data_IF_673825873366
#
_entry.id   IF_673825873366
#
_cell.length_a   1.000
_cell.length_b   1.000
_cell.length_c   1.000
_cell.angle_alpha   90.00
_cell.angle_beta   90.00
_cell.angle_gamma   90.00
#
_symmetry.space_group_name_H-M   'P 1'
#
loop_
_entity.id
_entity.type
_entity.pdbx_description
1 polymer ?
#
# COMPACT_ATOMS: atom_id res chain seq x y z
N UNK A 1 -72.24 26.55 13.96
CA UNK A 1 -72.24 25.55 13.94
C UNK A 1 -70.51 25.26 13.55
N UNK A 2 -69.57 24.30 14.33
CA UNK A 2 -68.12 24.79 14.38
C UNK A 2 -67.90 23.17 14.20
N UNK A 3 -67.13 22.47 13.32
CA UNK A 3 -66.96 20.88 13.14
C UNK A 3 -65.46 21.13 13.24
N UNK A 4 -64.93 20.41 14.18
CA UNK A 4 -63.26 19.85 14.67
C UNK A 4 -63.03 18.77 13.71
N UNK A 5 -62.31 19.24 13.18
CA UNK A 5 -61.68 17.39 11.97
C UNK A 5 -60.73 17.36 12.97
N UNK A 6 -60.39 16.22 13.83
CA UNK A 6 -59.17 15.73 13.70
C UNK A 6 -58.32 14.71 12.75
N UNK A 7 -57.00 15.24 13.12
CA UNK A 7 -56.07 15.37 12.27
C UNK A 7 -55.27 13.75 12.82
N UNK A 8 -55.28 12.48 12.46
CA UNK A 8 -54.29 11.65 13.06
C UNK A 8 -53.13 11.65 12.28
N UNK A 9 -51.95 11.61 12.95
CA UNK A 9 -50.54 11.21 11.51
C UNK A 9 -50.14 10.03 11.76
N UNK A 10 -50.40 9.44 10.14
CA UNK A 10 -49.75 8.25 9.96
C UNK A 10 -48.20 8.14 10.23
N UNK A 11 -47.74 7.25 10.69
CA UNK A 11 -46.81 7.01 10.91
C UNK A 11 -46.05 6.12 9.75
N UNK A 12 -44.94 6.52 9.14
CA UNK A 12 -44.41 5.66 8.06
C UNK A 12 -43.50 4.82 8.35
N UNK A 13 -43.36 3.87 8.48
CA UNK A 13 -42.76 2.87 8.58
C UNK A 13 -41.77 2.30 7.34
N UNK A 14 -41.03 2.92 7.31
CA UNK A 14 -40.15 2.77 6.25
C UNK A 14 -39.40 1.66 6.53
N UNK A 15 -39.62 0.24 6.07
CA UNK A 15 -38.95 -1.06 6.39
C UNK A 15 -37.84 -0.85 5.22
N UNK A 16 -36.51 -0.88 5.59
CA UNK A 16 -34.88 -0.97 5.12
C UNK A 16 -35.18 -2.21 4.90
N UNK A 17 -35.40 -2.50 3.65
CA UNK A 17 -34.71 -3.65 2.64
C UNK A 17 -33.72 -3.64 2.62
N UNK A 18 -32.88 -4.26 3.59
CA UNK A 18 -31.20 -4.54 3.39
C UNK A 18 -31.45 -5.59 2.20
N UNK A 19 -30.33 -4.95 1.20
CA UNK A 19 -30.37 -6.14 -0.29
C UNK A 19 -29.41 -7.29 0.55
N UNK A 20 -30.16 -8.20 0.81
CA UNK A 20 -29.52 -9.39 0.75
C UNK A 20 -28.52 -9.32 -0.47
N UNK A 21 -27.17 -9.01 0.15
CA UNK A 21 -26.10 -9.15 -1.15
C UNK A 21 -25.74 -10.46 -1.56
N UNK A 22 -26.30 -11.00 -2.51
CA UNK A 22 -25.84 -12.20 -2.85
C UNK A 22 -24.25 -12.06 -2.85
N UNK A 23 -23.75 -12.74 -2.38
CA UNK A 23 -22.03 -12.87 -1.67
C UNK A 23 -21.13 -13.47 -3.21
N UNK A 24 -21.04 -12.69 -3.66
CA UNK A 24 -20.04 -12.97 -4.66
C UNK A 24 -19.08 -14.40 -4.21
N UNK A 25 -18.45 -15.48 -4.84
CA UNK A 25 -17.98 -16.19 -4.13
C UNK A 25 -16.46 -15.75 -3.96
N UNK A 26 -15.50 -16.14 -3.36
CA UNK A 26 -14.52 -15.01 -2.89
C UNK A 26 -13.28 -16.04 -3.62
N UNK A 27 -13.48 -16.21 -4.71
CA UNK A 27 -12.35 -15.91 -5.55
C UNK A 27 -10.82 -15.43 -5.73
N UNK A 28 -9.95 -15.91 -6.28
CA UNK A 28 -8.63 -15.12 -6.13
C UNK A 28 -8.76 -14.01 -6.81
N UNK A 29 -9.22 -14.21 -8.40
CA UNK A 29 -9.19 -12.69 -9.03
C UNK A 29 -10.08 -12.13 -8.50
N UNK A 30 -11.64 -12.33 -7.80
CA UNK A 30 -12.32 -11.32 -7.17
C UNK A 30 -11.72 -10.67 -5.51
N UNK A 31 -10.66 -11.58 -5.44
CA UNK A 31 -10.05 -11.06 -4.02
C UNK A 31 -9.19 -9.73 -4.74
N UNK A 32 -8.58 -10.26 -5.62
CA UNK A 32 -7.29 -9.09 -5.72
C UNK A 32 -8.15 -7.60 -6.59
N UNK A 33 -9.41 -8.13 -7.65
CA UNK A 33 -9.97 -6.97 -8.16
C UNK A 33 -10.97 -6.08 -7.42
N UNK A 34 -11.75 -6.88 -6.17
CA UNK A 34 -11.95 -5.98 -5.06
C UNK A 34 -11.15 -5.18 -4.05
N UNK A 35 -9.77 -5.60 -4.12
CA UNK A 35 -8.85 -4.41 -3.35
C UNK A 35 -8.45 -3.56 -4.24
N UNK A 36 -8.43 -3.77 -5.34
CA UNK A 36 -8.11 -2.94 -6.17
C UNK A 36 -9.39 -1.79 -6.09
N UNK A 37 -10.68 -2.23 -6.28
CA UNK A 37 -11.57 -1.27 -5.89
C UNK A 37 -11.99 -0.65 -4.80
N UNK A 38 -12.01 -1.24 -3.60
CA UNK A 38 -12.63 -1.08 -2.28
C UNK A 38 -11.32 -0.41 -1.48
N UNK A 39 -9.87 -1.28 -1.86
CA UNK A 39 -8.91 -0.70 -0.53
C UNK A 39 -8.97 1.07 -0.15
N UNK A 40 -9.37 1.12 1.08
CA UNK A 40 -9.18 2.32 1.88
C UNK A 40 -7.72 3.41 1.11
N UNK A 41 -6.52 2.29 1.26
CA UNK A 41 -5.45 2.96 1.24
C UNK A 41 -5.24 3.79 -0.37
N UNK A 42 -5.73 2.51 -1.39
CA UNK A 42 -5.77 3.30 -2.98
C UNK A 42 -6.87 4.64 -2.69
N UNK A 43 -8.30 4.29 -2.35
CA UNK A 43 -8.65 5.57 -2.22
C UNK A 43 -7.84 7.43 -1.71
N UNK A 44 -7.06 6.66 -0.54
CA UNK A 44 -6.40 8.17 0.28
C UNK A 44 -5.32 8.32 -0.64
N UNK A 45 -4.53 7.59 -1.29
CA UNK A 45 -4.00 8.16 -2.61
C UNK A 45 -4.61 8.72 -4.01
N UNK A 46 -5.52 8.60 -4.35
CA UNK A 46 -6.19 9.18 -5.29
C UNK A 46 -6.67 10.26 -4.63
N UNK A 47 -7.48 10.37 -3.44
CA UNK A 47 -7.57 11.70 -3.12
C UNK A 47 -6.51 12.70 -3.08
N UNK A 48 -5.06 12.17 -2.33
CA UNK A 48 -4.01 12.46 -2.59
C UNK A 48 -3.40 12.91 -3.89
N UNK A 49 -3.34 12.53 -4.97
CA UNK A 49 -3.31 13.29 -7.17
C UNK A 49 -4.25 14.28 -6.55
N UNK A 50 -5.47 14.20 -6.05
CA UNK A 50 -6.43 15.36 -6.61
C UNK A 50 -5.95 16.62 -5.54
N UNK A 51 -5.63 16.15 -4.12
CA UNK A 51 -4.64 17.07 -3.50
C UNK A 51 -3.69 18.04 -3.73
N UNK A 52 -3.15 17.45 -4.60
CA UNK A 52 -1.44 17.63 -5.79
C UNK A 52 -2.20 18.58 -6.83
N UNK A 53 -2.95 18.08 -7.55
CA UNK A 53 -4.03 18.75 -8.26
C UNK A 53 -4.51 20.17 -8.03
N UNK A 54 -4.89 20.20 -7.24
CA UNK A 54 -5.70 21.73 -6.58
C UNK A 54 -4.30 22.53 -6.22
N UNK A 55 -3.64 21.86 -5.64
CA UNK A 55 -2.79 22.59 -5.43
C UNK A 55 -1.68 23.41 -5.89
N UNK A 56 -1.80 22.69 -7.35
CA UNK A 56 -0.88 23.12 -8.23
C UNK A 56 -1.48 24.55 -9.20
N UNK A 57 -3.12 24.64 -9.28
CA UNK A 57 -3.56 25.70 -8.99
C UNK A 57 -3.28 27.16 -9.19
N UNK A 58 -2.76 27.45 -7.62
CA UNK A 58 -2.56 28.56 -7.51
C UNK A 58 -0.48 28.73 -7.75
N UNK A 59 -0.08 27.61 -7.92
CA UNK A 59 1.41 27.58 -7.83
C UNK A 59 2.21 28.74 -8.84
N UNK A 60 1.68 29.23 -10.04
CA UNK A 60 1.93 30.12 -11.10
C UNK A 60 1.48 31.33 -11.00
N UNK A 61 0.05 31.60 -9.28
CA UNK A 61 -0.34 32.42 -9.71
C UNK A 61 -0.23 33.87 -9.05
N UNK A 62 -0.43 35.20 -9.62
CA UNK A 62 -0.03 36.26 -8.76
C UNK A 62 -0.12 36.79 -7.02
N UNK A 63 0.53 36.89 -6.43
CA UNK A 63 0.00 36.96 -5.10
C UNK A 63 -1.40 38.09 -4.69
N UNK A 64 -2.18 37.81 -3.76
CA UNK A 64 -3.46 38.73 -3.69
C UNK A 64 -2.73 40.19 -3.58
N UNK A 65 -3.75 40.99 -4.04
CA UNK A 65 -3.16 42.90 -3.84
C UNK A 65 -3.29 43.11 -2.44
N UNK A 66 -2.76 43.88 -1.90
CA UNK A 66 -2.19 44.21 -0.83
C UNK A 66 -3.36 45.74 -0.56
N UNK A 67 -3.86 46.02 0.55
CA UNK A 67 -4.92 47.46 0.54
C UNK A 67 -3.55 47.77 1.59
N UNK A 68 -2.91 48.94 1.62
CA UNK A 68 -2.53 49.99 2.33
C UNK A 68 -3.17 50.96 3.13
N UNK A 69 -3.12 50.94 4.05
CA UNK A 69 -3.91 52.32 5.17
C UNK A 69 -3.02 52.39 6.17
N UNK A 70 -2.66 54.27 6.30
CA UNK A 70 -2.37 54.54 7.20
C UNK A 70 -2.13 55.91 7.30
N UNK A 71 -1.12 56.59 8.03
CA UNK A 71 -0.66 58.24 8.05
C UNK A 71 0.49 58.57 7.97
N UNK A 72 1.07 58.75 7.09
CA UNK A 72 2.09 59.68 6.63
C UNK A 72 2.36 60.88 7.37
N UNK A 73 3.97 61.05 7.65
CA UNK A 73 4.53 62.98 8.64
C UNK A 73 3.88 62.80 9.36
N UNK A 74 2.77 61.93 10.24
CA UNK A 74 2.04 62.32 11.98
C UNK A 74 3.21 63.06 13.03
N UNK A 75 2.41 64.06 13.20
CA UNK A 75 3.51 65.45 13.63
C UNK A 75 3.75 64.76 15.66
N UNK A 76 4.59 63.96 16.12
CA UNK A 76 4.68 63.84 17.36
C UNK A 76 5.17 64.50 18.64
N UNK A 77 5.69 65.55 18.23
CA UNK A 77 6.13 66.91 19.27
C UNK A 77 6.55 67.85 18.07
N UNK A 78 6.80 69.43 18.88
CA UNK A 78 6.69 70.26 18.53
C UNK A 78 5.49 71.45 18.32
N UNK A 79 5.34 72.23 17.60
CA UNK A 79 4.19 73.14 17.44
C UNK A 79 3.11 72.70 17.17
N UNK A 80 2.73 72.04 16.38
CA UNK A 80 1.80 71.17 15.85
C UNK A 80 1.43 69.77 15.99
N UNK A 81 1.93 69.34 17.35
CA UNK A 81 2.25 68.05 17.66
C UNK A 81 0.76 67.91 17.71
N UNK A 82 0.71 66.43 17.13
CA UNK A 82 -1.03 65.50 17.57
C UNK A 82 -2.20 66.05 16.67
N UNK A 83 -1.40 67.05 15.40
CA UNK A 83 -2.34 67.62 14.65
C UNK A 83 -2.08 66.52 13.15
N UNK A 84 -3.89 66.67 12.44
CA UNK A 84 -4.00 65.87 11.12
C UNK A 84 -4.00 67.05 10.20
N UNK A 85 -3.99 68.59 10.69
CA UNK A 85 -4.65 69.23 9.09
C UNK A 85 -3.40 70.65 9.65
N UNK A 86 -2.64 70.98 10.83
CA UNK A 86 -1.61 71.78 11.42
C UNK A 86 -0.58 71.35 10.24
N UNK A 87 0.21 70.51 10.21
CA UNK A 87 1.09 70.45 9.78
C UNK A 87 0.85 69.88 7.68
N UNK A 88 1.46 70.59 7.07
CA UNK A 88 1.34 70.52 5.71
C UNK A 88 1.60 68.96 4.76
N UNK A 89 2.62 68.71 6.01
CA UNK A 89 3.18 67.22 5.01
C UNK A 89 2.45 65.73 5.85
N UNK A 90 1.47 66.49 6.34
CA UNK A 90 0.73 64.65 7.27
C UNK A 90 -0.87 64.50 6.39
N UNK A 91 -0.44 62.96 5.89
CA UNK A 91 -1.58 62.82 5.07
C UNK A 91 -2.51 61.30 5.40
N UNK A 92 -3.56 61.33 5.60
CA UNK A 92 -3.92 60.06 5.28
C UNK A 92 -3.78 59.19 3.72
N UNK A 93 -3.02 58.18 3.81
CA UNK A 93 -2.92 57.57 2.98
C UNK A 93 -4.11 56.27 2.41
N UNK A 94 -4.20 55.79 1.39
CA UNK A 94 -5.24 54.94 1.02
C UNK A 94 -4.25 54.17 -0.10
N UNK A 95 -4.09 52.38 -0.12
CA UNK A 95 -3.29 52.57 -1.09
C UNK A 95 -3.61 51.42 -1.77
N UNK A 96 -3.18 50.68 -3.12
CA UNK A 96 -3.24 49.21 -3.47
C UNK A 96 -2.09 48.65 -3.97
N UNK A 97 -1.59 47.68 -3.61
CA UNK A 97 -0.03 47.50 -4.23
C UNK A 97 -0.12 45.59 -4.53
N UNK A 98 0.20 45.71 -5.78
CA UNK A 98 0.45 44.39 -6.51
C UNK A 98 2.03 43.87 -6.32
N UNK A 99 2.00 42.62 -5.97
CA UNK A 99 3.70 41.79 -6.30
C UNK A 99 3.70 41.01 -7.87
N UNK A 100 4.39 40.90 -8.40
CA UNK A 100 4.74 40.24 -9.75
C UNK A 100 5.86 40.01 -9.54
N UNK A 101 5.62 38.70 -9.38
CA UNK A 101 6.75 37.63 -9.20
C UNK A 101 7.14 37.83 -10.63
N UNK A 102 8.75 37.50 -10.88
CA UNK A 102 9.34 37.08 -12.39
C UNK A 102 8.42 36.16 -12.69
N UNK A 103 8.60 35.90 -14.24
CA UNK A 103 7.56 35.23 -14.98
C UNK A 103 8.53 33.44 -14.74
N UNK A 104 9.85 33.53 -14.58
CA UNK A 104 10.82 32.30 -14.18
C UNK A 104 10.64 31.83 -12.93
N UNK A 105 10.38 32.77 -11.83
CA UNK A 105 9.61 32.02 -10.68
C UNK A 105 8.74 31.58 -10.71
N UNK A 106 7.64 31.75 -11.50
CA UNK A 106 5.98 31.38 -11.19
C UNK A 106 5.77 30.03 -12.63
N UNK A 107 6.83 30.00 -13.58
CA UNK A 107 7.31 29.11 -14.14
C UNK A 107 7.74 27.90 -13.64
N UNK A 108 8.87 28.26 -12.85
CA UNK A 108 9.69 27.23 -11.97
C UNK A 108 8.40 26.72 -10.72
N UNK A 109 8.03 27.07 -10.22
CA UNK A 109 6.77 26.91 -8.76
C UNK A 109 5.15 26.06 -9.86
N UNK A 110 4.82 26.37 -10.90
CA UNK A 110 4.05 25.47 -11.98
C UNK A 110 4.83 24.39 -12.11
N UNK A 111 6.15 24.19 -12.44
CA UNK A 111 7.16 22.93 -13.16
C UNK A 111 6.93 22.31 -11.30
N UNK A 112 7.27 22.80 -10.41
CA UNK A 112 7.16 22.01 -9.18
C UNK A 112 6.14 21.30 -8.73
N UNK A 113 5.20 22.12 -8.82
CA UNK A 113 3.58 21.72 -8.77
C UNK A 113 3.42 20.39 -9.79
N UNK A 114 3.48 20.49 -11.17
CA UNK A 114 3.58 19.48 -11.64
C UNK A 114 4.31 18.41 -11.76
N UNK A 115 5.36 18.35 -10.80
CA UNK A 115 6.16 17.53 -10.78
C UNK A 115 5.53 16.79 -9.75
N UNK A 116 4.80 17.18 -8.71
CA UNK A 116 4.45 16.96 -7.59
C UNK A 116 3.19 16.05 -7.47
N UNK A 117 2.38 16.63 -8.42
CA UNK A 117 1.23 15.76 -9.31
C UNK A 117 1.71 14.29 -9.95
N UNK A 118 2.65 14.60 -11.26
CA UNK A 118 3.56 12.81 -11.38
C UNK A 118 3.99 12.27 -10.12
N UNK A 119 4.49 12.60 -9.05
CA UNK A 119 4.99 11.75 -7.91
C UNK A 119 3.86 10.92 -7.13
N UNK A 120 2.56 12.23 -7.34
CA UNK A 120 1.89 11.03 -6.58
C UNK A 120 0.81 10.33 -7.12
N UNK A 121 1.35 10.80 -8.67
CA UNK A 121 0.66 9.44 -9.93
C UNK A 121 1.62 8.41 -9.73
N UNK A 122 2.84 8.23 -10.06
CA UNK A 122 3.57 7.30 -9.29
C UNK A 122 3.29 6.51 -8.18
N UNK A 123 3.62 7.14 -7.05
CA UNK A 123 3.09 6.55 -5.58
C UNK A 123 2.05 5.70 -5.54
N UNK A 124 0.96 6.40 -6.78
CA UNK A 124 -0.27 5.47 -6.43
C UNK A 124 0.09 4.25 -7.25
N UNK A 125 0.60 4.04 -8.60
CA UNK A 125 1.16 3.00 -9.16
C UNK A 125 1.56 1.92 -8.35
N UNK A 126 2.50 2.49 -7.36
CA UNK A 126 3.41 1.60 -6.74
C UNK A 126 2.66 1.01 -5.90
N UNK A 127 1.25 1.93 -4.97
CA UNK A 127 0.33 1.11 -4.17
C UNK A 127 -0.28 0.40 -4.91
N UNK A 128 -0.74 0.11 -6.03
CA UNK A 128 -1.78 -0.87 -6.85
C UNK A 128 -1.38 -1.93 -6.96
N UNK A 129 0.13 -2.06 -7.36
CA UNK A 129 0.88 -3.34 -7.47
C UNK A 129 0.60 -3.89 -6.02
N UNK A 130 1.43 -2.94 -4.78
CA UNK A 130 1.67 -3.87 -3.63
C UNK A 130 0.13 -4.19 -2.76
N UNK A 131 -0.93 -3.77 -3.22
CA UNK A 131 -2.41 -3.72 -2.73
C UNK A 131 -2.47 -5.16 -3.49
N UNK A 132 -2.54 -4.89 -4.86
CA UNK A 132 -2.72 -6.41 -5.59
C UNK A 132 -2.04 -8.03 -5.12
N UNK A 133 -0.52 -7.28 -4.96
CA UNK A 133 0.44 -8.29 -4.25
C UNK A 133 -0.24 -9.06 -3.06
N UNK A 134 -0.22 -8.34 -2.26
CA UNK A 134 -0.78 -8.19 -0.72
C UNK A 134 -2.59 -9.02 -0.68
N UNK A 135 -3.03 -8.80 -1.76
CA UNK A 135 -4.16 -9.38 -0.85
C UNK A 135 -4.18 -10.54 -2.06
N UNK A 136 -3.55 -10.77 -3.03
CA UNK A 136 -3.55 -12.38 -3.52
C UNK A 136 -2.14 -13.24 -2.65
N UNK A 137 -1.72 -12.67 -1.86
CA UNK A 137 -0.74 -12.96 -0.41
C UNK A 137 -1.05 -14.07 0.75
N UNK A 138 -2.11 -12.82 0.82
CA UNK A 138 -3.64 -13.42 1.96
C UNK A 138 -4.22 -13.75 1.33
N UNK A 139 -4.58 -13.89 0.51
CA UNK A 139 -5.31 -15.42 -0.27
C UNK A 139 -5.10 -16.77 -0.48
N UNK A 140 -4.02 -16.40 -1.53
CA UNK A 140 -2.90 -18.03 -0.77
C UNK A 140 -2.54 -18.38 0.13
N UNK A 141 -2.60 -17.88 1.22
CA UNK A 141 -2.23 -18.51 2.34
C UNK A 141 -3.09 -18.82 3.23
N UNK A 142 -4.44 -18.15 3.22
CA UNK A 142 -5.90 -18.79 3.39
C UNK A 142 -5.90 -19.64 2.70
N UNK A 143 -6.05 -19.82 1.81
CA UNK A 143 -6.10 -21.10 0.44
C UNK A 143 -5.39 -22.11 1.04
N UNK A 144 -4.18 -22.18 0.88
CA UNK A 144 -3.32 -23.28 1.47
C UNK A 144 -3.59 -23.60 2.85
N UNK A 145 -3.59 -22.62 3.75
CA UNK A 145 -3.99 -23.38 5.28
C UNK A 145 -5.08 -24.06 5.47
N UNK A 146 -6.15 -23.23 5.26
CA UNK A 146 -7.52 -24.41 4.76
C UNK A 146 -7.54 -25.79 4.17
N UNK A 147 -6.71 -26.08 3.30
CA UNK A 147 -6.03 -27.77 2.67
C UNK A 147 -5.10 -27.83 3.44
N UNK A 148 -4.01 -27.79 4.72
CA UNK A 148 -3.50 -27.86 5.73
C UNK A 148 -4.16 -28.48 6.25
N UNK A 149 -5.26 -27.54 7.06
CA UNK A 149 -5.98 -28.16 8.08
C UNK A 149 -6.79 -29.20 7.47
N UNK A 150 -7.57 -29.54 6.70
CA UNK A 150 -8.40 -30.74 5.89
C UNK A 150 -7.49 -31.74 6.07
N UNK A 151 -6.15 -31.71 5.84
CA UNK A 151 -4.95 -32.74 5.84
C UNK A 151 -4.70 -33.15 7.44
N UNK A 152 -4.65 -32.30 8.21
CA UNK A 152 -3.91 -32.52 9.18
C UNK A 152 -5.30 -33.13 10.43
N UNK A 153 -6.77 -32.93 10.01
CA UNK A 153 -7.43 -33.61 10.60
C UNK A 153 -8.01 -34.89 10.01
N UNK A 154 -7.56 -35.21 8.76
CA UNK A 154 -7.23 -37.03 8.45
C UNK A 154 -6.14 -37.36 9.59
N UNK A 155 -5.46 -36.66 9.79
CA UNK A 155 -4.14 -37.30 10.21
C UNK A 155 -4.51 -37.36 12.02
N UNK A 156 -4.79 -36.85 12.48
CA UNK A 156 -5.70 -36.96 13.61
C UNK A 156 -6.65 -37.87 13.92
N UNK A 157 -7.47 -37.89 12.82
CA UNK A 157 -8.43 -39.22 12.85
C UNK A 157 -7.86 -40.46 12.30
N UNK A 158 -6.13 -40.98 11.70
CA UNK A 158 -5.87 -41.73 11.59
C UNK A 158 -4.96 -42.16 12.97
N UNK A 159 -4.56 -40.97 13.71
CA UNK A 159 -4.11 -41.54 14.92
C UNK A 159 -4.64 -41.94 16.02
N UNK A 160 -6.00 -41.58 16.02
CA UNK A 160 -7.23 -42.07 17.04
C UNK A 160 -7.31 -43.29 16.61
N UNK A 161 -7.12 -43.65 15.48
CA UNK A 161 -7.52 -45.44 15.18
C UNK A 161 -6.33 -46.34 15.71
N UNK A 162 -5.13 -45.30 15.75
CA UNK A 162 -3.85 -46.23 15.96
C UNK A 162 -3.69 -46.25 17.44
N UNK A 163 -4.26 -45.37 18.18
CA UNK A 163 -4.42 -45.13 19.36
C UNK A 163 -5.22 -46.72 20.22
N UNK A 164 -6.86 -46.38 19.50
CA UNK A 164 -7.65 -47.79 19.69
C UNK A 164 -7.00 -48.99 19.41
N UNK A 165 -6.72 -48.92 18.11
CA UNK A 165 -6.01 -50.90 17.71
C UNK A 165 -5.13 -50.92 19.03
N UNK A 166 -4.09 -49.72 19.33
CA UNK A 166 -2.98 -50.36 20.05
C UNK A 166 -3.66 -51.09 21.51
N UNK A 167 -4.60 -49.98 21.96
CA UNK A 167 -5.05 -50.13 23.28
C UNK A 167 -5.91 -51.89 23.37
N UNK A 168 -6.60 -51.99 22.15
CA UNK A 168 -7.04 -53.51 22.32
C UNK A 168 -6.01 -54.78 22.10
N UNK A 169 -4.31 -54.20 21.84
CA UNK A 169 -3.70 -55.17 22.01
C UNK A 169 -2.87 -55.61 22.45
N UNK A 170 -3.04 -54.36 24.07
CA UNK A 170 -2.25 -54.61 25.26
C UNK A 170 -3.52 -55.93 26.25
N UNK A 171 -4.63 -55.88 25.56
CA UNK A 171 -5.46 -56.60 26.49
C UNK A 171 -5.02 -58.70 26.06
N UNK A 172 -4.73 -57.98 24.86
CA UNK A 172 -4.38 -59.46 24.51
C UNK A 172 -2.42 -59.60 24.67
N UNK A 173 -1.93 -58.81 25.33
CA UNK A 173 -0.13 -58.95 26.22
C UNK A 173 0.36 -59.30 24.05
N UNK A 174 -0.09 -58.52 23.18
CA UNK A 174 1.07 -58.45 21.77
C UNK A 174 1.28 -57.15 21.76
N UNK A 175 1.62 -55.93 22.28
CA UNK A 175 1.74 -54.88 22.20
C UNK A 175 2.64 -54.00 24.01
N UNK A 176 3.99 -53.56 23.99
CA UNK A 176 4.00 -52.71 24.93
C UNK A 176 3.41 -51.39 24.93
N UNK A 177 3.12 -50.98 26.74
CA UNK A 177 2.38 -50.37 26.71
C UNK A 177 2.96 -48.99 26.45
N UNK A 178 4.35 -48.66 26.36
CA UNK A 178 5.00 -47.72 25.64
C UNK A 178 4.16 -47.07 24.30
N UNK A 179 3.98 -47.94 23.34
CA UNK A 179 3.23 -47.55 21.70
C UNK A 179 2.20 -47.31 22.20
N UNK A 180 1.40 -46.83 23.07
CA UNK A 180 0.04 -46.06 23.83
C UNK A 180 0.32 -45.04 24.06
N UNK A 181 1.29 -44.85 25.17
CA UNK A 181 1.40 -43.50 25.31
C UNK A 181 2.28 -42.74 23.67
N UNK A 182 3.22 -43.33 22.96
CA UNK A 182 3.49 -42.37 21.81
C UNK A 182 2.80 -42.07 20.88
N UNK A 183 1.13 -42.86 21.09
CA UNK A 183 -0.11 -42.47 20.52
C UNK A 183 -0.49 -41.36 20.74
N UNK A 184 -0.70 -41.49 22.28
CA UNK A 184 -1.67 -40.12 22.83
C UNK A 184 -0.38 -39.26 22.49
N UNK A 185 0.69 -38.86 23.11
CA UNK A 185 2.17 -37.94 22.69
C UNK A 185 1.69 -37.12 21.24
N UNK A 186 1.85 -38.33 20.11
CA UNK A 186 1.30 -37.88 18.83
C UNK A 186 0.10 -36.84 18.36
N UNK A 187 -1.14 -37.74 19.83
CA UNK A 187 -2.43 -37.03 19.81
C UNK A 187 -2.25 -35.43 20.17
N UNK A 188 -1.59 -35.31 20.95
CA UNK A 188 -1.22 -34.04 22.05
C UNK A 188 -0.31 -33.08 20.80
N UNK A 189 0.24 -33.53 19.91
CA UNK A 189 1.40 -32.74 18.83
C UNK A 189 0.52 -32.38 17.55
N UNK A 190 -0.39 -33.26 17.15
CA UNK A 190 -1.33 -32.67 16.12
C UNK A 190 -2.04 -31.79 17.00
N UNK A 191 -2.66 -31.69 17.90
CA UNK A 191 -3.45 -31.26 18.46
C UNK A 191 -2.96 -29.11 18.52
N UNK A 192 -1.48 -29.75 18.77
CA UNK A 192 -0.58 -28.23 19.06
C UNK A 192 -0.54 -27.74 17.55
N UNK A 193 -0.41 -28.38 16.85
CA UNK A 193 -0.24 -28.24 15.55
C UNK A 193 -1.52 -27.47 14.75
N UNK A 194 -2.93 -28.06 14.84
CA UNK A 194 -4.15 -27.39 14.63
C UNK A 194 -4.32 -26.46 15.51
N UNK A 195 -4.51 -26.02 16.60
CA UNK A 195 -4.43 -24.79 17.16
C UNK A 195 -3.13 -23.69 16.63
N UNK A 196 -2.24 -24.44 16.12
CA UNK A 196 -1.33 -23.24 15.39
C UNK A 196 -1.85 -22.99 13.79
N UNK A 197 -2.60 -23.95 12.80
CA UNK A 197 -3.01 -23.86 11.57
C UNK A 197 -4.16 -22.90 11.79
N UNK A 198 -5.07 -22.98 12.62
CA UNK A 198 -6.37 -22.11 12.56
C UNK A 198 -6.32 -20.80 13.65
N UNK A 199 -4.51 -20.66 13.94
CA UNK A 199 -4.39 -19.12 14.48
C UNK A 199 -4.03 -18.35 13.11
N UNK A 200 -3.25 -19.31 12.37
CA UNK A 200 -2.66 -18.72 10.90
C UNK A 200 -3.47 -18.75 9.69
N UNK A 201 -4.50 -19.42 10.02
CA UNK A 201 -5.90 -19.09 9.20
C UNK A 201 -6.83 -17.69 9.47
N UNK A 202 -7.02 -16.98 10.96
CA UNK A 202 -7.40 -16.36 11.15
C UNK A 202 -6.70 -15.24 11.10
N UNK A 203 -5.21 -15.23 11.14
CA UNK A 203 -4.04 -13.76 10.61
C UNK A 203 -4.04 -14.17 8.79
N UNK A 204 -4.17 -15.07 8.26
CA UNK A 204 -4.48 -14.78 7.18
C UNK A 204 -5.97 -14.00 6.78
N UNK A 205 -6.81 -14.55 7.37
CA UNK A 205 -8.38 -13.95 6.85
C UNK A 205 -8.14 -12.33 7.61
N UNK A 206 -7.42 -12.15 8.18
CA UNK A 206 -7.42 -10.77 8.89
C UNK A 206 -6.92 -9.76 8.42
N UNK A 207 -5.50 -10.47 7.58
CA UNK A 207 -4.57 -10.01 6.93
C UNK A 207 -5.57 -9.76 4.97
N UNK A 208 -6.35 -10.26 4.82
CA UNK A 208 -6.70 -10.37 3.53
C UNK A 208 -8.09 -9.24 3.52
N UNK A 209 -8.65 -9.44 4.88
CA UNK A 209 -9.47 -8.24 5.71
C UNK A 209 -9.53 -6.48 5.23
N UNK A 210 -8.27 -6.28 5.60
CA UNK A 210 -7.11 -5.62 5.73
C UNK A 210 -7.60 -4.43 3.97
N UNK A 211 -7.71 -5.34 2.83
CA UNK A 211 -7.65 -4.65 1.55
C UNK A 211 -9.30 -5.20 0.96
N UNK A 212 -10.22 -6.21 1.36
CA UNK A 212 -11.31 -6.50 0.51
C UNK A 212 -12.68 -6.35 2.03
N UNK A 213 -12.04 -6.25 3.47
CA UNK A 213 -13.46 -5.37 4.56
C UNK A 213 -13.75 -7.06 4.62
N UNK A 214 -15.17 -6.69 4.97
CA UNK A 214 -16.55 -8.05 5.85
C UNK A 214 -16.25 -9.11 4.69
N UNK A 215 -16.02 -9.08 3.13
CA UNK A 215 -15.89 -10.03 2.33
C UNK A 215 -14.80 -11.32 2.82
N UNK A 216 -14.04 -11.01 3.06
CA UNK A 216 -13.26 -11.70 3.54
C UNK A 216 -12.96 -13.19 4.47
N UNK A 217 -14.21 -13.00 5.17
CA UNK A 217 -14.98 -14.00 5.86
C UNK A 217 -15.56 -14.92 4.74
N UNK A 218 -15.97 -14.90 3.74
CA UNK A 218 -16.45 -15.36 2.81
C UNK A 218 -15.78 -16.91 2.59
N UNK A 219 -16.79 -18.18 2.49
CA UNK A 219 -15.92 -19.06 1.93
C UNK A 219 -15.15 -18.75 0.97
N UNK A 220 -13.81 -19.67 0.59
CA UNK A 220 -13.22 -19.49 -0.53
C UNK A 220 -14.04 -20.43 -1.52
N UNK A 221 -13.78 -19.80 -3.03
CA UNK A 221 -14.13 -20.84 -4.48
C UNK A 221 -13.53 -20.75 -5.07
N UNK A 222 -13.62 -22.21 -5.99
CA UNK A 222 -12.17 -22.75 -6.87
C UNK A 222 -11.07 -22.84 -6.47
N UNK A 223 -9.76 -22.83 -7.56
CA UNK A 223 -8.42 -23.31 -6.71
C UNK A 223 -7.14 -22.29 -7.06
N UNK A 224 -6.13 -22.35 -6.40
CA UNK A 224 -5.41 -21.26 -6.38
C UNK A 224 -4.70 -21.39 -7.80
N UNK A 225 -4.43 -20.28 -8.31
CA UNK A 225 -4.14 -19.58 -9.92
C UNK A 225 -2.58 -20.33 -9.89
N UNK A 226 -2.74 -20.74 -11.59
CA UNK A 226 -1.03 -20.90 -11.46
C UNK A 226 -0.70 -19.76 -12.50
N UNK A 227 0.37 -19.46 -11.52
CA UNK A 227 0.63 -17.57 -12.34
C UNK A 227 2.19 -18.12 -12.96
N UNK A 228 1.64 -17.48 -14.14
CA UNK A 228 3.19 -17.84 -15.09
C UNK A 228 4.33 -17.25 -14.82
N UNK A 229 5.56 -17.67 -14.37
CA UNK A 229 6.64 -16.97 -14.21
C UNK A 229 7.49 -17.48 -15.38
N UNK A 230 8.13 -16.27 -15.72
CA UNK A 230 8.80 -15.91 -17.05
C UNK A 230 10.18 -15.15 -16.44
N UNK A 231 10.94 -15.58 -16.22
CA UNK A 231 12.64 -15.04 -16.04
C UNK A 231 13.05 -14.39 -16.99
N UNK A 232 12.70 -14.39 -18.02
CA UNK A 232 13.31 -13.42 -18.93
C UNK A 232 12.43 -12.35 -19.19
N UNK A 233 11.33 -12.50 -19.22
CA UNK A 233 10.47 -11.23 -19.67
C UNK A 233 11.05 -10.19 -18.27
N UNK A 234 10.95 -10.93 -17.01
CA UNK A 234 10.83 -10.54 -15.75
C UNK A 234 11.95 -9.37 -16.11
N UNK A 235 13.27 -9.64 -16.43
CA UNK A 235 14.84 -9.38 -16.35
C UNK A 235 14.40 -7.88 -17.56
N UNK A 236 13.71 -8.44 -18.47
CA UNK A 236 13.23 -7.27 -19.57
C UNK A 236 12.36 -6.01 -19.11
N UNK A 237 11.64 -6.40 -18.11
CA UNK A 237 10.37 -5.95 -17.56
C UNK A 237 11.19 -4.59 -16.13
N UNK A 238 11.82 -5.16 -15.82
CA UNK A 238 12.53 -4.89 -14.25
C UNK A 238 12.82 -2.98 -13.89
N UNK A 239 13.84 -2.54 -15.45
CA UNK A 239 13.56 -0.92 -15.88
C UNK A 239 11.69 -0.41 -15.85
N UNK A 240 10.90 -1.24 -16.05
CA UNK A 240 9.66 -0.61 -15.92
C UNK A 240 8.61 -1.24 -15.11
N UNK A 241 8.71 -1.87 -13.78
CA UNK A 241 8.11 -1.69 -12.74
C UNK A 241 7.78 -0.21 -11.98
N UNK A 242 6.78 -0.24 -11.44
CA UNK A 242 6.52 1.08 -11.22
C UNK A 242 7.26 1.75 -10.06
N UNK A 243 7.82 0.80 -9.08
CA UNK A 243 9.58 1.23 -7.94
C UNK A 243 10.25 1.77 -8.78
N UNK A 244 10.41 1.43 -10.20
CA UNK A 244 11.78 2.33 -10.41
C UNK A 244 11.24 3.40 -11.36
N UNK A 245 10.23 3.10 -12.16
CA UNK A 245 9.38 4.10 -12.76
C UNK A 245 9.15 5.60 -12.09
N UNK A 246 9.14 5.27 -10.68
CA UNK A 246 8.82 6.68 -10.06
C UNK A 246 10.09 6.89 -9.75
N UNK A 247 11.22 6.96 -9.83
CA UNK A 247 12.54 7.66 -9.85
C UNK A 247 12.45 8.48 -10.98
N UNK A 248 11.86 8.48 -12.04
CA UNK A 248 11.57 9.11 -13.33
C UNK A 248 10.91 10.76 -12.54
N UNK A 249 9.27 10.40 -11.79
CA UNK A 249 8.79 11.51 -11.68
C UNK A 249 9.73 11.79 -10.17
N UNK A 250 11.00 11.46 -9.45
CA UNK A 250 11.41 12.04 -8.10
C UNK A 250 12.63 12.63 -8.70
N UNK A 251 12.97 12.46 -10.19
CA UNK A 251 13.92 12.92 -10.53
C UNK A 251 13.32 14.49 -11.33
N UNK A 252 12.15 14.15 -12.37
CA UNK A 252 11.29 15.60 -12.46
C UNK A 252 11.67 16.49 -11.27
N UNK A 253 10.69 16.03 -10.08
CA UNK A 253 10.71 16.99 -9.09
C UNK A 253 12.25 17.78 -8.53
N UNK A 254 12.72 16.90 -8.45
CA UNK A 254 14.65 17.02 -8.42
C UNK A 254 15.13 18.29 -9.13
N UNK A 255 14.90 18.25 -10.48
CA UNK A 255 15.14 18.97 -11.98
C UNK A 255 14.25 20.54 -11.35
N UNK A 256 13.09 20.27 -10.97
CA UNK A 256 11.83 21.29 -11.17
C UNK A 256 12.35 22.49 -10.02
N UNK A 257 12.64 21.55 -8.92
CA UNK A 257 13.17 22.32 -7.99
C UNK A 257 14.51 22.73 -8.03
N UNK A 258 15.42 22.47 -8.51
CA UNK A 258 17.04 22.74 -9.26
C UNK A 258 16.35 24.23 -9.78
N UNK A 259 15.89 24.18 -10.84
CA UNK A 259 15.65 25.25 -11.49
C UNK A 259 14.34 26.42 -10.93
N UNK A 260 13.60 26.06 -10.07
CA UNK A 260 13.25 26.84 -8.95
C UNK A 260 14.23 27.84 -7.61
N UNK A 261 15.11 26.85 -7.25
CA UNK A 261 16.46 27.60 -7.03
C UNK A 261 17.53 28.31 -7.73
N UNK A 262 17.24 28.05 -8.99
CA UNK A 262 18.12 28.98 -10.14
C UNK A 262 17.25 30.40 -10.31
N UNK A 263 16.00 30.24 -10.29
CA UNK A 263 15.21 30.99 -10.13
C UNK A 263 14.69 32.57 -9.52
N UNK A 264 14.96 31.73 -8.26
CA UNK A 264 15.22 33.03 -7.39
C UNK A 264 16.06 34.62 -7.16
N UNK A 265 17.75 33.90 -8.52
CA UNK A 265 18.55 34.73 -8.81
C UNK A 265 17.33 36.00 -9.65
N UNK A 266 16.20 35.74 -10.50
CA UNK A 266 15.51 36.76 -11.21
C UNK A 266 14.68 37.76 -9.98
N UNK A 267 15.00 38.71 -10.25
CA UNK A 267 14.14 40.07 -9.42
C UNK A 267 12.46 39.83 -9.57
N UNK A 268 12.12 40.16 -8.89
CA UNK A 268 10.81 40.51 -8.19
C UNK A 268 10.21 41.49 -8.63
N UNK A 269 9.12 42.50 -9.09
CA UNK A 269 9.15 43.78 -9.36
C UNK A 269 7.66 43.77 -7.98
N UNK A 270 7.30 45.04 -7.97
CA UNK A 270 5.74 45.44 -7.15
C UNK A 270 5.36 46.54 -7.94
N UNK A 271 4.08 46.94 -7.75
CA UNK A 271 3.59 48.58 -8.31
C UNK A 271 2.47 48.64 -7.01
N UNK A 272 2.86 49.97 -6.80
CA UNK A 272 2.13 51.00 -5.29
C UNK A 272 1.48 51.45 -5.81
N UNK A 273 0.28 52.03 -5.89
CA UNK A 273 -0.77 53.41 -6.21
C UNK A 273 -1.16 53.65 -4.93
N UNK A 274 -1.33 55.18 -4.33
CA UNK A 274 -1.44 55.88 -3.36
C UNK A 274 -2.44 56.24 -3.69
N UNK A 275 -3.62 57.11 -2.72
CA UNK A 275 -4.34 58.27 -2.80
C UNK A 275 -4.31 59.06 -1.84
N UNK A 276 -3.53 59.85 -1.60
CA UNK A 276 -2.95 60.51 -0.29
C UNK A 276 -3.80 62.16 -0.34
N UNK A 277 -5.15 61.78 1.00
CA UNK A 277 -5.82 63.26 1.40
C UNK A 277 -4.94 63.97 2.84
N UNK A 278 -4.86 65.02 2.18
CA UNK A 278 -3.66 66.03 3.27
C UNK A 278 -5.23 66.93 3.28
N UNK A 279 -4.98 68.03 4.13
CA UNK A 279 -5.70 68.90 4.74
C UNK A 279 -6.02 69.88 3.56
N UNK A 280 -7.71 70.15 3.56
CA UNK A 280 -7.86 70.91 2.43
C UNK A 280 -7.32 71.98 1.83
N UNK A 281 -6.43 72.90 2.35
CA UNK A 281 -5.68 73.88 2.02
C UNK A 281 -4.58 73.56 1.15
N UNK A 282 -3.91 72.30 1.44
CA UNK A 282 -2.77 71.58 0.42
C UNK A 282 -2.97 70.91 -0.95
N UNK A 283 -4.21 70.37 -0.69
CA UNK A 283 -4.92 69.69 -2.10
C UNK A 283 -3.83 68.18 -1.81
N UNK A 284 -5.16 67.02 -2.72
CA UNK A 284 -4.84 65.79 -2.18
C UNK A 284 -3.63 65.23 -3.08
N UNK A 285 -3.08 63.97 -2.93
CA UNK A 285 -1.63 63.66 -3.69
C UNK A 285 -1.73 62.27 -4.27
N UNK A 286 -1.41 62.08 -5.00
CA UNK A 286 -1.14 60.17 -6.06
C UNK A 286 0.02 60.13 -6.04
N UNK A 287 0.49 58.89 -5.52
CA UNK A 287 1.95 58.53 -6.20
C UNK A 287 2.10 56.95 -6.52
N UNK A 288 3.00 56.87 -7.34
CA UNK A 288 2.88 55.88 -7.78
C UNK A 288 4.48 55.10 -7.98
N UNK A 289 4.46 54.05 -6.73
CA UNK A 289 5.82 53.59 -6.52
C UNK A 289 5.75 52.05 -6.92
N UNK A 290 7.30 51.88 -7.64
CA UNK A 290 7.81 50.41 -8.23
C UNK A 290 9.18 50.33 -7.28
N UNK A 291 8.70 48.82 -7.22
CA UNK A 291 10.01 48.24 -6.40
C UNK A 291 10.63 47.24 -7.14
N UNK A 292 12.03 47.04 -6.85
CA UNK A 292 12.72 45.60 -7.17
C UNK A 292 13.35 45.30 -6.63
N UNK A 293 13.74 43.83 -6.44
CA UNK A 293 14.52 43.11 -5.78
C UNK A 293 15.40 42.69 -6.47
N UNK A 294 16.61 43.23 -5.76
CA UNK A 294 18.03 43.08 -6.20
C UNK A 294 18.99 42.37 -5.34
N UNK A 295 19.45 41.00 -6.37
CA UNK A 295 19.70 39.32 -5.68
C UNK A 295 21.46 40.30 -5.64
N UNK A 296 21.40 41.05 -5.11
CA UNK A 296 23.31 41.31 -4.59
C UNK A 296 24.35 40.31 -3.37
N UNK A 297 23.58 39.12 -3.11
CA UNK A 297 24.02 38.97 -2.10
C UNK A 297 24.13 37.14 -2.71
N UNK A 298 24.02 36.99 -3.72
CA UNK A 298 23.51 35.73 -4.70
C UNK A 298 24.53 34.55 -4.24
N UNK A 299 26.06 34.60 -4.25
CA UNK A 299 26.95 33.67 -3.59
C UNK A 299 26.71 33.43 -2.50
N UNK A 300 26.25 34.08 -1.50
CA UNK A 300 25.98 33.69 0.05
C UNK A 300 24.48 33.08 0.37
N UNK A 301 23.60 33.89 -0.73
CA UNK A 301 22.06 33.31 -0.59
C UNK A 301 21.54 32.45 -1.17
N UNK A 302 21.85 32.59 -2.64
CA UNK A 302 21.24 31.88 -4.29
C UNK A 302 22.21 30.24 -4.41
N UNK A 303 23.42 30.68 -4.42
CA UNK A 303 24.35 29.88 -5.23
C UNK A 303 24.64 28.88 -4.12
N UNK A 304 24.61 28.54 -2.66
CA UNK A 304 24.50 27.74 -1.96
C UNK A 304 23.80 26.93 -1.96
N UNK A 305 22.18 27.25 -2.00
CA UNK A 305 20.96 26.82 -2.15
C UNK A 305 21.31 25.80 -3.85
N UNK A 306 21.32 26.68 -4.83
CA UNK A 306 21.33 25.75 -5.94
C UNK A 306 22.91 24.41 -6.05
N UNK A 307 23.56 24.96 -5.19
CA UNK A 307 24.40 24.22 -5.29
C UNK A 307 24.13 22.32 -4.33
N UNK A 308 22.74 22.66 -3.36
CA UNK A 308 22.52 21.66 -2.59
C UNK A 308 21.08 20.96 -3.44
N UNK A 309 20.65 22.00 -4.48
CA UNK A 309 19.72 21.25 -4.99
C UNK A 309 20.48 20.45 -6.15
N UNK A 310 21.81 21.06 -6.50
CA UNK A 310 22.51 20.75 -7.52
C UNK A 310 22.79 18.91 -6.65
N UNK A 311 23.30 18.47 -5.68
CA UNK A 311 23.64 17.22 -5.14
C UNK A 311 21.67 16.45 -4.50
N UNK A 312 21.13 17.12 -4.37
CA UNK A 312 19.71 16.43 -4.32
C UNK A 312 19.52 15.84 -5.66
N UNK A 313 19.78 15.84 -6.81
CA UNK A 313 19.66 15.50 -8.17
C UNK A 313 20.03 14.32 -8.56
N UNK A 314 21.40 14.49 -7.98
CA UNK A 314 22.51 13.86 -8.24
C UNK A 314 22.29 12.35 -7.04
N UNK A 315 21.94 12.87 -5.90
CA UNK A 315 21.16 11.76 -5.04
C UNK A 315 19.91 10.71 -5.75
N UNK A 316 18.83 11.49 -6.38
CA UNK A 316 17.91 10.68 -6.89
C UNK A 316 18.77 9.97 -8.11
N UNK A 317 19.57 10.05 -8.84
CA UNK A 317 20.57 8.89 -9.65
C UNK A 317 21.14 7.95 -9.03
N UNK A 318 21.86 7.73 -7.93
CA UNK A 318 22.33 7.02 -7.19
C UNK A 318 21.15 6.54 -6.28
N UNK A 319 19.96 6.23 -6.10
CA UNK A 319 19.20 5.83 -5.73
C UNK A 319 17.82 4.95 -6.53
N UNK A 320 18.35 5.49 -7.63
CA UNK A 320 17.49 4.87 -8.71
C UNK A 320 18.43 3.49 -8.78
N UNK A 321 19.89 4.07 -9.11
CA UNK A 321 20.58 2.40 -9.37
C UNK A 321 21.25 1.53 -7.97
N UNK A 322 21.33 2.37 -7.07
CA UNK A 322 20.57 1.17 -5.74
C UNK A 322 18.82 0.61 -5.76
N UNK A 323 18.70 0.92 -6.28
CA UNK A 323 16.77 0.15 -6.71
C UNK A 323 17.04 -0.65 -7.50
N UNK A 324 17.26 -0.35 -8.72
CA UNK A 324 17.60 -1.38 -9.33
C UNK A 324 18.54 -2.40 -8.86
N UNK A 325 19.68 -2.25 -8.40
CA UNK A 325 20.63 -3.35 -7.81
C UNK A 325 19.92 -4.15 -7.00
N UNK A 326 18.73 -3.56 -6.43
CA UNK A 326 18.39 -4.36 -5.03
C UNK A 326 16.95 -5.14 -5.64
N UNK A 327 15.93 -4.35 -6.58
CA UNK A 327 15.30 -5.58 -7.35
C UNK A 327 15.80 -6.20 -8.12
N UNK A 328 16.68 -6.06 -8.31
CA UNK A 328 17.67 -7.26 -9.74
C UNK A 328 18.30 -8.53 -8.51
N UNK A 329 18.80 -8.09 -7.64
CA UNK A 329 18.72 -9.30 -6.83
C UNK A 329 17.69 -10.02 -5.86
N UNK A 330 16.37 -9.45 -5.52
CA UNK A 330 15.08 -9.77 -5.34
C UNK A 330 14.63 -10.80 -5.78
N UNK A 331 14.36 -10.15 -7.73
CA UNK A 331 14.38 -10.71 -8.44
C UNK A 331 14.98 -12.44 -8.62
N UNK A 332 16.48 -12.78 -8.42
CA UNK A 332 17.05 -13.67 -8.27
C UNK A 332 16.98 -14.21 -7.61
N UNK A 333 16.87 -14.19 -6.19
CA UNK A 333 16.58 -14.80 -4.77
C UNK A 333 14.99 -15.49 -5.03
N UNK A 334 14.25 -14.50 -5.71
CA UNK A 334 12.66 -14.88 -5.63
C UNK A 334 12.23 -16.36 -6.90
N UNK A 335 13.34 -16.09 -7.75
CA UNK A 335 13.24 -17.33 -9.04
C UNK A 335 14.13 -18.10 -8.50
N UNK A 336 14.89 -18.37 -7.79
CA UNK A 336 15.82 -19.47 -7.36
C UNK A 336 15.09 -20.21 -6.38
N UNK A 337 14.39 -19.60 -5.18
CA UNK A 337 13.22 -19.86 -4.20
C UNK A 337 12.48 -20.79 -5.56
N UNK A 338 11.39 -20.35 -5.98
CA UNK A 338 10.43 -20.67 -7.00
C UNK A 338 10.96 -22.29 -7.33
N UNK A 339 12.23 -22.31 -8.22
CA UNK A 339 13.16 -23.31 -8.89
C UNK A 339 13.18 -24.14 -8.20
N UNK A 340 13.72 -24.05 -6.82
CA UNK A 340 13.78 -25.15 -5.60
C UNK A 340 12.41 -26.05 -5.24
N UNK A 341 11.36 -24.96 -4.73
CA UNK A 341 10.06 -25.40 -4.21
C UNK A 341 9.66 -26.26 -5.30
N UNK A 342 10.28 -25.85 -6.51
CA UNK A 342 9.49 -26.35 -7.53
C UNK A 342 9.94 -27.87 -7.71
N UNK A 343 11.07 -28.23 -8.28
CA UNK A 343 11.92 -29.44 -8.08
C UNK A 343 11.36 -30.22 -6.83
N UNK A 344 11.15 -29.48 -5.70
CA UNK A 344 10.83 -30.55 -3.99
C UNK A 344 9.44 -31.25 -4.47
N UNK A 345 8.87 -30.00 -4.61
CA UNK A 345 6.89 -30.54 -4.83
C UNK A 345 7.27 -31.75 -6.30
N UNK A 346 7.97 -31.66 -6.88
CA UNK A 346 8.13 -32.78 -8.20
C UNK A 346 8.59 -34.06 -7.48
N UNK A 347 9.78 -33.62 -6.71
CA UNK A 347 10.10 -35.38 -5.83
C UNK A 347 9.48 -35.94 -4.91
N UNK A 348 9.03 -35.06 -4.50
CA UNK A 348 7.57 -35.63 -3.38
C UNK A 348 6.68 -36.47 -4.70
N UNK A 349 5.83 -35.80 -5.52
CA UNK A 349 4.80 -36.27 -6.25
C UNK A 349 5.53 -37.81 -7.10
N UNK A 350 7.14 -37.36 -7.61
CA UNK A 350 7.19 -38.29 -8.51
C UNK A 350 7.88 -39.51 -7.85
N UNK A 351 8.32 -39.63 -6.75
CA UNK A 351 9.11 -40.26 -6.10
C UNK A 351 8.55 -40.67 -4.50
N UNK A 352 8.05 -39.87 -3.88
CA UNK A 352 8.26 -40.30 -2.28
C UNK A 352 7.07 -40.52 -2.24
N UNK A 353 5.47 -39.95 -2.73
CA UNK A 353 4.15 -40.33 -2.32
C UNK A 353 3.97 -42.08 -3.10
N UNK A 354 4.68 -42.09 -4.40
CA UNK A 354 4.22 -43.36 -5.02
C UNK A 354 4.92 -44.35 -3.78
N UNK A 355 6.20 -44.11 -3.67
CA UNK A 355 6.88 -45.47 -2.79
C UNK A 355 5.85 -45.78 -1.15
N UNK A 356 5.86 -44.55 -0.74
CA UNK A 356 4.82 -44.20 0.28
C UNK A 356 3.34 -44.85 0.31
N UNK A 357 2.61 -45.11 -0.56
CA UNK A 357 1.33 -45.35 -1.00
C UNK A 357 2.16 -47.17 -1.44
N UNK A 358 2.97 -47.24 -2.04
CA UNK A 358 3.13 -48.65 -1.84
C UNK A 358 3.53 -49.84 -0.85
N UNK A 359 4.23 -48.74 0.08
CA UNK A 359 4.24 -49.51 1.26
C UNK A 359 3.31 -49.80 2.00
N UNK A 360 2.43 -48.63 1.91
CA UNK A 360 0.68 -48.81 2.55
C UNK A 360 0.31 -50.06 2.16
N UNK A 361 0.08 -50.29 0.77
CA UNK A 361 -0.26 -51.74 -0.13
C UNK A 361 0.19 -52.67 0.35
N UNK A 362 1.92 -52.86 0.65
CA UNK A 362 2.15 -53.72 0.85
C UNK A 362 2.11 -54.21 2.93
N UNK A 363 1.80 -53.65 3.23
CA UNK A 363 1.45 -53.55 4.96
C UNK A 363 0.04 -53.76 5.06
N UNK A 364 -1.01 -53.47 3.92
CA UNK A 364 -2.13 -53.54 4.35
C UNK A 364 -2.67 -54.74 3.64
N UNK A 365 -1.75 -55.54 2.85
CA UNK A 365 -1.88 -56.57 2.23
C UNK A 365 -1.42 -58.26 3.10
N UNK A 366 -0.69 -58.04 4.08
CA UNK A 366 0.34 -58.47 4.86
C UNK A 366 -0.93 -58.30 5.92
N UNK A 367 -1.33 -57.41 6.42
CA UNK A 367 -2.22 -57.14 7.76
C UNK A 367 -3.63 -57.81 7.54
N UNK A 368 -4.18 -57.82 6.40
CA UNK A 368 -5.16 -58.95 5.49
C UNK A 368 -4.70 -60.37 5.72
N UNK A 369 -3.62 -60.94 5.51
CA UNK A 369 -3.04 -62.12 6.13
C UNK A 369 -2.98 -62.55 7.22
N UNK A 370 -3.18 -61.63 8.16
CA UNK A 370 -2.22 -61.42 9.53
C UNK A 370 -0.80 -61.66 9.92
N UNK A 371 -0.12 -61.76 8.79
CA UNK A 371 1.59 -61.51 8.84
C UNK A 371 2.03 -60.04 8.93
N UNK A 372 0.95 -59.06 9.27
CA UNK A 372 1.64 -57.94 9.67
C UNK A 372 0.69 -57.13 10.71
N UNK A 373 1.91 -55.60 11.48
CA UNK A 373 0.56 -55.43 12.32
C UNK A 373 -0.06 -53.77 11.66
N UNK A 374 -1.33 -54.20 12.51
CA UNK A 374 -2.39 -52.97 12.23
C UNK A 374 -1.49 -51.73 12.77
N UNK A 375 -0.53 -51.39 13.65
CA UNK A 375 -0.03 -50.28 13.76
C UNK A 375 0.96 -50.13 13.14
N UNK A 376 1.95 -51.19 12.27
CA UNK A 376 2.43 -50.47 11.46
C UNK A 376 1.78 -50.34 9.99
N UNK A 377 0.83 -50.48 9.63
CA UNK A 377 0.09 -50.16 8.58
C UNK A 377 -0.66 -48.78 8.80
N UNK A 378 -1.14 -48.47 10.03
CA UNK A 378 -1.67 -46.62 10.00
C UNK A 378 -0.96 -46.01 10.23
N UNK A 379 0.59 -46.17 10.55
CA UNK A 379 1.96 -45.15 10.73
C UNK A 379 2.14 -45.12 9.33
N UNK A 380 1.83 -45.99 8.23
CA UNK A 380 2.68 -45.96 7.04
C UNK A 380 1.72 -44.90 6.70
N UNK A 381 -0.07 -44.97 6.87
CA UNK A 381 -0.71 -44.12 6.18
C UNK A 381 -0.83 -42.40 6.98
N UNK A 382 -0.02 -42.41 8.20
CA UNK A 382 0.08 -41.45 9.03
C UNK A 382 1.23 -40.84 8.23
N UNK A 383 2.10 -40.97 7.81
CA UNK A 383 3.62 -40.91 6.50
C UNK A 383 2.62 -40.20 5.66
N UNK A 384 1.74 -41.15 4.99
CA UNK A 384 1.48 -40.78 3.43
C UNK A 384 0.89 -38.94 4.03
N UNK A 385 -0.02 -38.88 4.66
CA UNK A 385 -0.35 -37.81 5.10
C UNK A 385 0.44 -36.39 5.55
N UNK A 386 1.42 -36.97 6.15
CA UNK A 386 2.57 -35.47 6.85
C UNK A 386 3.01 -35.61 5.92
N UNK A 387 3.68 -36.43 4.48
CA UNK A 387 4.13 -35.50 3.58
C UNK A 387 2.76 -35.07 2.88
N UNK A 388 1.97 -35.19 2.53
CA UNK A 388 0.88 -34.55 1.86
C UNK A 388 0.54 -33.30 2.53
N UNK A 389 0.69 -32.93 3.65
CA UNK A 389 0.58 -31.33 4.97
C UNK A 389 1.90 -30.55 4.17
N UNK A 390 2.79 -31.52 4.31
CA UNK A 390 4.37 -30.66 3.81
C UNK A 390 4.07 -30.12 2.10
N UNK A 391 3.71 -31.25 1.21
CA UNK A 391 3.37 -30.70 0.07
C UNK A 391 2.38 -29.55 -0.20
N UNK A 392 1.44 -29.60 0.69
CA UNK A 392 0.70 -27.79 0.67
C UNK A 392 1.41 -27.10 1.32
N UNK A 393 2.15 -26.86 1.95
CA UNK A 393 3.49 -26.10 2.71
C UNK A 393 4.00 -25.80 1.68
N UNK A 394 4.87 -26.46 0.54
CA UNK A 394 6.13 -26.37 -0.33
C UNK A 394 4.85 -25.51 -1.49
N UNK A 395 3.86 -25.78 -1.67
CA UNK A 395 2.86 -25.33 -3.05
C UNK A 395 2.41 -23.88 -2.60
N UNK A 396 2.02 -23.72 -1.27
CA UNK A 396 1.90 -22.46 -0.46
C UNK A 396 3.12 -21.37 -1.05
N UNK A 397 4.52 -21.68 -1.04
CA UNK A 397 5.30 -20.85 -0.35
C UNK A 397 5.84 -20.93 -2.24
N UNK A 398 5.52 -21.75 -2.75
CA UNK A 398 6.13 -21.23 -4.28
C UNK A 398 4.55 -20.71 -5.05
N UNK A 399 3.39 -20.70 -4.63
CA UNK A 399 2.44 -19.88 -5.28
C UNK A 399 2.33 -18.26 -4.68
N UNK A 400 2.98 -17.94 -3.68
CA UNK A 400 3.55 -17.50 -3.14
C UNK A 400 4.34 -16.35 -3.55
N UNK A 401 5.77 -17.11 -4.15
CA UNK A 401 7.01 -16.78 -4.78
C UNK A 401 6.07 -16.29 -6.64
N UNK A 402 5.76 -16.98 -6.69
CA UNK A 402 5.00 -16.68 -8.57
C UNK A 402 3.86 -15.61 -8.01
N UNK A 403 3.11 -15.55 -7.42
CA UNK A 403 2.23 -14.01 -7.06
C UNK A 403 2.89 -12.82 -6.79
N UNK A 404 4.22 -13.19 -6.05
CA UNK A 404 5.16 -11.87 -5.93
C UNK A 404 5.89 -11.35 -6.99
N UNK A 405 6.03 -12.63 -7.90
CA UNK A 405 6.88 -12.23 -8.95
C UNK A 405 5.81 -11.56 -10.02
N UNK A 406 4.85 -12.29 -10.39
CA UNK A 406 3.76 -11.67 -10.90
C UNK A 406 3.52 -10.16 -11.03
N UNK A 407 2.80 -10.35 -9.55
CA UNK A 407 2.76 -8.86 -9.79
C UNK A 407 3.72 -7.83 -9.57
N UNK A 408 5.15 -7.81 -9.27
CA UNK A 408 6.08 -6.89 -9.45
C UNK A 408 6.56 -6.77 -10.73
N UNK A 409 6.39 -7.70 -11.43
CA UNK A 409 7.23 -7.64 -12.78
C UNK A 409 6.07 -7.64 -14.32
N UNK A 410 5.74 -8.21 -13.83
CA UNK A 410 4.31 -8.68 -15.27
C UNK A 410 3.50 -7.53 -14.86
N UNK A 411 3.19 -6.41 -13.94
CA UNK A 411 2.57 -5.61 -13.66
C UNK A 411 0.82 -6.20 -13.08
N UNK A 412 0.57 -5.14 -12.54
CA UNK A 412 -1.48 -5.43 -12.55
C UNK A 412 -2.30 -5.18 -13.81
N UNK A 413 -2.53 -6.47 -14.27
CA UNK A 413 -3.06 -6.80 -16.16
C UNK A 413 -4.94 -5.86 -15.18
N UNK A 414 -5.10 -4.90 -15.57
CA UNK A 414 -6.75 -4.85 -15.24
C UNK A 414 -7.85 -5.31 -15.74
#
# INVERSE_FOLDING_TARGET
MSFKSIYVPAQLLLAGITPFAHAAPLTFSYAVSSALQQSPELSASRTGIHSAQAAAIPAGALPDPKLITGLDNFPVSGPMANSLTEESMTMEKIGLMQEFPNSAKRDAREEVASAQIQQAGSQHSILQVDVAQGAALAWLSRYYLEQQLGLLQQLEHENGLLGTALQAQIVSGRTPLADVLNADEKQAELADREDQLQRDLRTATASLSRYIGADAQQPLVGSAPDLPVDATSYLKTLHNTPKIQAYNSETAKAKAELRAAQAEKNPDWSVELDYQRRDPQYGNMVSVQFTVGLPVFAANRQDPIIAAKTLDLTQVGELRDAAIRQQTNQLNNDLAEYATLTRQIERIDQRWLPLARQKVTLLNAGYSRGTSDSAALINARSAVLEQQIRKVGLQSERAQRAAALYYTFAGVQQ
#
